data_IF_107649131516
#
_entry.id   IF_107649131516
#
_cell.length_a   1.000
_cell.length_b   1.000
_cell.length_c   1.000
_cell.angle_alpha   90.00
_cell.angle_beta   90.00
_cell.angle_gamma   90.00
#
_symmetry.space_group_name_H-M   'P 1'
#
loop_
_entity.id
_entity.type
_entity.pdbx_description
1 polymer ?
#
# COMPACT_ATOMS: atom_id res chain seq x y z
N UNK A 1 34.51 -10.91 2.33
CA UNK A 1 33.56 -12.01 1.82
C UNK A 1 33.00 -12.01 0.56
N UNK A 2 32.99 -12.77 -0.53
CA UNK A 2 31.90 -12.96 -0.94
C UNK A 2 31.52 -14.11 -1.05
N UNK A 3 29.63 -13.68 -1.00
CA UNK A 3 28.57 -14.50 -1.36
C UNK A 3 27.67 -14.53 -1.64
N UNK A 4 26.45 -14.88 -1.80
CA UNK A 4 25.42 -14.92 -2.41
C UNK A 4 24.00 -14.41 -1.50
N UNK A 5 23.32 -13.46 -1.47
CA UNK A 5 22.11 -13.16 -0.59
C UNK A 5 20.87 -13.88 -1.53
N UNK A 6 19.86 -14.16 -0.88
CA UNK A 6 18.48 -15.37 -1.35
C UNK A 6 17.42 -14.60 -0.26
N UNK A 7 16.71 -13.71 -0.85
CA UNK A 7 15.70 -13.21 -0.18
C UNK A 7 14.45 -14.09 -0.30
N UNK A 8 13.81 -14.52 0.67
CA UNK A 8 11.64 -15.51 0.03
C UNK A 8 11.01 -14.61 0.98
N UNK A 9 9.95 -14.44 0.76
CA UNK A 9 8.87 -13.62 1.62
C UNK A 9 7.56 -15.26 0.98
N UNK A 10 6.86 -15.20 1.49
CA UNK A 10 5.65 -15.61 0.93
C UNK A 10 4.09 -14.43 0.85
N UNK A 11 3.55 -14.47 0.00
CA UNK A 11 2.29 -13.59 -0.11
C UNK A 11 1.09 -14.56 -0.13
N UNK A 12 0.01 -14.15 0.71
CA UNK A 12 -1.05 -14.29 0.44
C UNK A 12 -2.26 -13.41 0.45
N UNK A 13 -3.93 -14.02 0.06
CA UNK A 13 -4.82 -13.87 -0.81
C UNK A 13 -4.59 -12.76 -1.92
N UNK A 14 -3.81 -13.69 -2.66
CA UNK A 14 -3.48 -13.34 -4.44
C UNK A 14 -3.87 -14.44 -5.25
N UNK A 15 -4.49 -14.72 -6.32
CA UNK A 15 -3.89 -15.00 -7.39
C UNK A 15 -3.26 -14.95 -8.64
N UNK A 16 -2.14 -15.45 -9.00
CA UNK A 16 -1.25 -14.35 -10.02
C UNK A 16 -1.75 -15.91 -11.06
N UNK A 17 -1.64 -15.02 -12.55
CA UNK A 17 -1.51 -16.01 -13.45
C UNK A 17 0.04 -16.25 -13.96
N UNK A 18 0.85 -16.93 -12.97
CA UNK A 18 2.54 -16.80 -13.70
C UNK A 18 2.60 -18.14 -14.27
N UNK A 19 3.08 -17.91 -15.54
CA UNK A 19 3.33 -19.34 -15.94
C UNK A 19 5.01 -19.94 -16.23
N UNK A 20 5.72 -18.88 -15.96
CA UNK A 20 7.62 -18.71 -16.72
C UNK A 20 7.52 -19.49 -14.57
N UNK A 21 8.18 -20.50 -14.92
CA UNK A 21 9.52 -20.94 -13.96
C UNK A 21 10.21 -19.97 -13.12
N UNK A 22 10.81 -19.00 -14.12
CA UNK A 22 11.38 -17.77 -12.97
C UNK A 22 10.41 -16.73 -12.43
N UNK A 23 9.00 -17.06 -12.78
CA UNK A 23 8.37 -16.19 -12.20
C UNK A 23 7.97 -14.89 -13.15
N UNK A 24 7.20 -14.02 -12.87
CA UNK A 24 7.47 -12.18 -12.90
C UNK A 24 7.95 -11.41 -12.58
N UNK A 25 8.50 -10.44 -13.21
CA UNK A 25 9.56 -9.42 -12.55
C UNK A 25 8.98 -8.44 -12.43
N UNK A 26 8.85 -7.70 -11.05
CA UNK A 26 8.07 -6.99 -10.71
C UNK A 26 8.79 -5.58 -10.19
N UNK A 27 10.20 -6.07 -9.73
CA UNK A 27 11.27 -4.93 -9.42
C UNK A 27 12.36 -5.29 -10.14
N UNK A 28 13.79 -4.61 -10.56
CA UNK A 28 14.60 -4.81 -10.94
C UNK A 28 15.76 -5.78 -10.75
N UNK A 29 15.22 -6.09 -9.57
CA UNK A 29 15.96 -7.51 -9.22
C UNK A 29 14.72 -8.66 -8.08
N UNK A 30 13.47 -8.25 -8.20
CA UNK A 30 12.45 -9.26 -7.48
C UNK A 30 11.48 -9.72 -8.56
N UNK A 31 11.39 -11.42 -8.11
CA UNK A 31 10.86 -12.34 -9.25
C UNK A 31 9.74 -12.35 -7.65
N UNK A 32 8.44 -12.84 -8.57
CA UNK A 32 6.90 -13.20 -8.01
C UNK A 32 7.05 -14.82 -8.73
N UNK A 33 6.57 -16.03 -7.98
CA UNK A 33 6.74 -16.99 -8.74
C UNK A 33 5.67 -17.96 -7.78
N UNK A 34 5.27 -19.04 -8.69
CA UNK A 34 4.18 -20.32 -7.86
C UNK A 34 5.39 -21.59 -8.24
N UNK A 35 6.00 -21.71 -8.84
CA UNK A 35 6.64 -22.86 -9.09
C UNK A 35 7.52 -23.63 -8.10
N UNK A 36 6.79 -24.53 -7.43
CA UNK A 36 7.37 -25.64 -6.34
C UNK A 36 8.44 -25.79 -6.70
N UNK A 37 8.93 -26.22 -7.99
CA UNK A 37 10.24 -26.52 -8.20
C UNK A 37 11.30 -25.44 -7.65
N UNK A 38 11.01 -24.36 -8.14
CA UNK A 38 11.71 -23.26 -8.41
C UNK A 38 11.69 -22.77 -6.72
N UNK A 39 10.51 -22.85 -5.93
CA UNK A 39 10.87 -22.90 -4.39
C UNK A 39 11.79 -23.38 -3.95
N UNK A 40 11.73 -24.85 -4.04
CA UNK A 40 12.26 -26.15 -3.33
C UNK A 40 13.92 -25.55 -3.76
N UNK A 41 14.08 -25.04 -4.90
CA UNK A 41 15.45 -24.57 -5.16
C UNK A 41 15.71 -23.59 -4.22
N UNK A 42 15.37 -22.45 -4.46
CA UNK A 42 15.74 -21.35 -3.54
C UNK A 42 15.72 -21.53 -1.72
N UNK A 43 14.51 -22.63 -1.55
CA UNK A 43 14.54 -23.04 0.32
C UNK A 43 16.22 -23.84 0.31
N UNK A 44 16.81 -24.32 -0.70
CA UNK A 44 18.10 -24.90 -0.42
C UNK A 44 18.85 -23.99 0.04
N UNK A 45 18.96 -22.73 -0.38
CA UNK A 45 19.75 -21.70 -0.12
C UNK A 45 19.55 -21.47 1.83
N UNK A 46 18.81 -21.62 2.02
CA UNK A 46 18.39 -21.46 3.59
C UNK A 46 19.14 -22.53 4.71
N UNK A 47 19.34 -24.19 4.11
CA UNK A 47 19.91 -25.49 4.46
C UNK A 47 18.75 -25.91 5.65
N UNK A 48 19.36 -25.52 7.03
CA UNK A 48 18.25 -26.37 8.09
C UNK A 48 17.76 -25.08 8.30
N UNK A 49 17.84 -23.81 8.48
CA UNK A 49 18.07 -22.43 9.18
C UNK A 49 16.38 -21.74 8.98
N UNK A 50 15.62 -22.14 7.80
CA UNK A 50 14.54 -21.81 7.35
C UNK A 50 12.90 -22.49 8.49
N UNK A 51 13.00 -23.44 8.98
CA UNK A 51 12.13 -24.44 9.71
C UNK A 51 10.92 -25.29 9.12
N UNK A 52 10.69 -26.26 9.38
CA UNK A 52 10.01 -27.16 8.58
C UNK A 52 8.39 -26.49 8.34
N UNK A 53 7.86 -25.89 9.20
CA UNK A 53 6.90 -25.04 9.34
C UNK A 53 6.71 -23.60 8.44
N UNK A 54 7.69 -23.10 8.05
CA UNK A 54 7.89 -22.11 6.95
C UNK A 54 8.11 -22.82 5.79
N UNK A 55 8.66 -24.15 5.74
CA UNK A 55 9.57 -24.50 4.20
C UNK A 55 7.78 -24.71 3.62
N UNK A 56 7.24 -25.53 4.56
CA UNK A 56 5.61 -26.03 4.39
C UNK A 56 4.83 -25.28 4.11
N UNK A 57 4.84 -24.01 4.43
CA UNK A 57 3.88 -22.62 4.23
C UNK A 57 4.70 -22.27 2.62
N UNK A 58 5.72 -21.96 2.39
CA UNK A 58 6.14 -21.36 1.39
C UNK A 58 5.96 -22.54 0.37
N UNK A 59 6.03 -23.92 0.23
CA UNK A 59 6.03 -24.32 -0.72
C UNK A 59 4.62 -24.93 -1.15
N UNK A 60 3.52 -24.78 -0.30
CA UNK A 60 2.39 -25.81 -0.53
C UNK A 60 1.08 -24.85 -0.26
N UNK A 61 1.53 -23.77 0.60
CA UNK A 61 0.02 -23.16 1.03
C UNK A 61 0.39 -21.22 0.71
N UNK A 62 1.59 -20.53 0.28
CA UNK A 62 1.82 -19.31 0.36
C UNK A 62 0.99 -19.17 -1.01
N UNK A 63 -0.01 -18.32 -1.46
CA UNK A 63 -0.27 -17.81 -2.83
C UNK A 63 0.75 -17.62 -3.61
N UNK A 64 2.23 -17.26 -3.42
CA UNK A 64 3.09 -16.99 -4.31
C UNK A 64 4.04 -16.57 -3.77
N UNK A 65 5.59 -16.86 -3.81
CA UNK A 65 6.82 -16.68 -3.16
C UNK A 65 7.26 -15.45 -4.22
N UNK A 66 7.89 -14.58 -3.13
CA UNK A 66 8.58 -13.02 -3.96
C UNK A 66 10.26 -13.61 -3.38
N UNK A 67 10.64 -13.37 -4.72
CA UNK A 67 12.37 -13.38 -4.09
C UNK A 67 13.17 -12.68 -4.86
N UNK A 68 14.35 -12.43 -4.37
CA UNK A 68 15.87 -11.87 -4.85
C UNK A 68 16.79 -12.77 -4.78
N UNK A 69 17.63 -13.10 -5.78
CA UNK A 69 19.10 -13.27 -5.18
C UNK A 69 20.08 -12.49 -5.90
N UNK A 70 20.90 -12.28 -5.31
CA UNK A 70 22.40 -11.46 -5.19
C UNK A 70 23.62 -11.92 -4.89
N UNK A 71 24.33 -11.71 -5.46
CA UNK A 71 25.98 -11.86 -5.28
C UNK A 71 26.15 -10.12 -4.56
N UNK A 72 26.96 -10.50 -3.61
CA UNK A 72 27.46 -9.58 -2.33
C UNK A 72 28.87 -9.69 -1.98
N UNK A 73 29.27 -8.64 -1.80
CA UNK A 73 30.83 -8.58 -1.24
C UNK A 73 30.78 -7.73 0.55
N UNK A 74 31.09 -8.50 1.48
CA UNK A 74 30.99 -7.74 2.33
C UNK A 74 32.19 -7.94 3.02
N UNK A 75 32.28 -6.75 3.60
CA UNK A 75 33.92 -5.56 4.49
C UNK A 75 34.15 -7.28 5.90
N UNK A 76 35.21 -7.56 5.37
CA UNK A 76 35.75 -8.57 6.56
C UNK A 76 35.28 -7.83 8.36
N UNK A 77 35.38 -5.96 8.27
CA UNK A 77 34.58 -5.52 9.55
C UNK A 77 33.59 -5.01 9.61
N UNK A 78 32.72 -5.79 8.80
CA UNK A 78 31.49 -5.38 8.98
C UNK A 78 30.69 -6.35 10.07
N UNK A 79 29.62 -5.92 10.69
CA UNK A 79 28.86 -7.23 11.33
C UNK A 79 27.71 -7.97 9.92
N UNK A 80 28.03 -9.17 9.84
CA UNK A 80 27.33 -9.11 9.02
C UNK A 80 25.98 -9.88 9.28
N UNK A 81 25.15 -9.97 10.66
CA UNK A 81 24.07 -9.93 10.96
C UNK A 81 23.18 -8.63 11.24
N UNK A 82 24.01 -7.50 11.10
CA UNK A 82 23.43 -6.14 11.13
C UNK A 82 22.99 -5.58 9.75
N UNK A 83 23.85 -5.72 8.84
CA UNK A 83 24.16 -5.56 7.53
C UNK A 83 23.12 -6.60 6.89
N UNK A 84 22.76 -7.89 7.89
CA UNK A 84 21.45 -8.52 6.74
C UNK A 84 20.39 -8.01 7.05
N UNK A 85 20.16 -7.84 8.37
CA UNK A 85 18.99 -7.24 8.77
C UNK A 85 18.51 -5.92 8.20
N UNK A 86 19.65 -5.06 7.69
CA UNK A 86 19.16 -3.52 7.28
C UNK A 86 18.63 -4.65 5.75
N UNK A 87 19.45 -5.00 5.39
CA UNK A 87 19.24 -5.10 4.17
C UNK A 87 17.78 -6.56 3.66
N UNK A 88 17.36 -6.86 5.06
CA UNK A 88 16.18 -7.58 4.92
C UNK A 88 14.91 -6.78 5.03
N UNK A 89 14.99 -5.05 6.32
CA UNK A 89 14.21 -4.49 5.43
C UNK A 89 14.15 -3.62 4.75
N UNK A 90 15.11 -2.94 4.00
CA UNK A 90 14.86 -3.00 2.35
C UNK A 90 14.45 -4.01 1.60
N UNK A 91 14.60 -5.25 1.50
CA UNK A 91 13.73 -5.61 0.82
C UNK A 91 12.17 -6.19 1.25
N UNK A 92 11.80 -6.64 2.57
CA UNK A 92 10.34 -6.00 2.97
C UNK A 92 10.11 -4.71 2.43
N UNK A 93 10.64 -3.48 2.33
CA UNK A 93 9.68 -2.92 1.63
C UNK A 93 9.48 -2.34 0.19
N UNK A 94 10.49 -2.97 -0.22
CA UNK A 94 10.17 -3.61 -1.23
C UNK A 94 8.75 -3.77 -2.07
N UNK A 95 8.79 -5.17 -0.95
CA UNK A 95 7.53 -6.27 -0.97
C UNK A 95 6.44 -5.16 -0.65
N UNK A 96 6.44 -4.39 0.34
CA UNK A 96 5.69 -3.33 0.54
C UNK A 96 4.95 -2.52 -0.42
N UNK A 97 5.91 -1.77 -1.37
CA UNK A 97 5.86 -1.21 -2.93
C UNK A 97 4.59 -1.91 -3.65
N UNK A 98 4.95 -2.95 -3.93
CA UNK A 98 4.31 -3.94 -4.67
C UNK A 98 2.78 -4.04 -3.93
N UNK A 99 2.62 -4.69 -2.46
CA UNK A 99 1.57 -4.43 -2.33
C UNK A 99 0.28 -3.26 -2.28
N UNK A 100 1.12 -1.96 -2.30
CA UNK A 100 0.68 -0.61 -2.40
C UNK A 100 -0.06 -0.86 -3.87
N UNK A 101 1.24 -0.78 -4.81
CA UNK A 101 1.20 -0.71 -6.06
C UNK A 101 -0.22 -1.73 -7.16
N UNK A 102 -0.53 -3.06 -6.36
CA UNK A 102 -1.23 -3.88 -6.32
C UNK A 102 -2.72 -3.16 -5.76
N UNK A 103 -2.39 -2.28 -4.86
CA UNK A 103 -4.09 -1.91 -4.50
C UNK A 103 -4.28 -1.09 -5.42
N UNK A 104 -3.56 0.20 -5.83
CA UNK A 104 -3.94 1.28 -7.01
C UNK A 104 -4.47 0.72 -8.53
N UNK A 105 -4.43 -0.78 -8.56
CA UNK A 105 -5.06 -1.28 -9.85
C UNK A 105 -6.74 -1.98 -9.54
N UNK A 106 -6.27 -2.46 -8.88
CA UNK A 106 -7.77 -2.67 -7.94
C UNK A 106 -7.44 -3.37 -6.00
N UNK A 107 -8.92 -2.89 -5.56
CA UNK A 107 -9.10 -3.25 -4.40
C UNK A 107 -8.89 -4.97 -3.89
N UNK A 108 -7.79 -5.44 -2.90
CA UNK A 108 -7.47 -6.39 -2.37
C UNK A 108 -6.87 -6.76 -1.26
N UNK A 109 -6.89 -8.16 -0.47
CA UNK A 109 -6.41 -7.99 0.71
C UNK A 109 -4.92 -8.64 0.54
N UNK A 110 -3.82 -8.53 -0.67
CA UNK A 110 -2.88 -8.55 -0.33
C UNK A 110 -1.55 -8.25 0.73
N UNK A 111 -0.86 -9.71 1.19
CA UNK A 111 -0.47 -8.97 2.45
C UNK A 111 0.64 -10.34 2.40
N UNK A 112 1.79 -9.71 3.09
CA UNK A 112 2.96 -10.63 3.26
C UNK A 112 3.32 -10.92 4.94
N UNK A 113 3.60 -11.67 6.13
CA UNK A 113 3.41 -11.41 7.37
C UNK A 113 5.35 -11.98 7.77
N UNK A 114 5.68 -12.78 7.19
CA UNK A 114 7.59 -12.65 7.75
C UNK A 114 8.22 -12.96 6.41
N UNK A 115 9.46 -12.33 6.15
CA UNK A 115 10.61 -12.56 5.31
C UNK A 115 11.39 -13.48 5.97
N UNK A 116 12.66 -13.75 4.48
CA UNK A 116 13.63 -14.56 5.44
C UNK A 116 14.69 -13.97 4.35
N UNK A 117 16.02 -13.85 4.98
CA UNK A 117 17.48 -13.55 3.71
C UNK A 117 18.31 -14.59 4.57
N UNK A 118 18.91 -15.39 3.50
CA UNK A 118 19.63 -16.33 3.78
C UNK A 118 21.05 -15.45 2.99
N UNK A 119 22.21 -15.68 3.85
CA UNK A 119 23.85 -15.07 2.93
C UNK A 119 24.45 -16.67 2.79
N UNK A 120 25.20 -16.75 1.81
CA UNK A 120 25.80 -18.00 1.58
C UNK A 120 27.79 -17.50 1.23
N UNK A 121 28.23 -17.78 2.01
CA UNK A 121 30.12 -17.99 1.75
C UNK A 121 30.47 -18.81 1.92
N UNK A 122 31.16 -19.35 1.00
CA UNK A 122 32.07 -20.49 1.16
C UNK A 122 31.44 -21.43 1.81
N UNK A 123 30.58 -21.86 1.66
CA UNK A 123 29.62 -23.16 2.62
C UNK A 123 29.13 -22.50 3.86
N UNK A 124 29.47 -21.48 4.25
CA UNK A 124 28.68 -20.91 5.59
C UNK A 124 27.66 -20.38 5.24
N UNK A 125 26.29 -20.60 5.99
CA UNK A 125 24.81 -20.52 5.66
C UNK A 125 24.63 -19.21 7.01
N UNK A 126 24.57 -18.30 6.98
CA UNK A 126 23.57 -17.26 7.82
C UNK A 126 22.41 -16.79 7.37
N UNK A 127 20.98 -17.66 8.08
CA UNK A 127 19.75 -16.97 8.18
C UNK A 127 19.39 -16.04 9.07
N UNK A 128 18.92 -14.90 8.70
CA UNK A 128 18.03 -13.99 9.69
C UNK A 128 16.79 -13.77 8.58
N UNK A 129 15.95 -13.17 9.59
CA UNK A 129 14.25 -13.25 9.57
C UNK A 129 13.76 -12.10 10.29
N UNK A 130 12.48 -11.60 9.51
CA UNK A 130 12.18 -10.43 10.24
C UNK A 130 10.17 -10.18 9.46
N UNK A 131 9.43 -9.74 10.63
CA UNK A 131 8.08 -9.67 10.51
C UNK A 131 7.62 -8.54 10.18
N UNK A 132 6.56 -8.39 9.45
CA UNK A 132 6.04 -7.24 9.77
C UNK A 132 4.25 -7.17 9.72
N UNK A 133 4.12 -6.99 10.83
CA UNK A 133 2.77 -6.98 11.41
C UNK A 133 1.74 -6.15 10.77
N UNK A 134 1.50 -6.10 9.32
CA UNK A 134 0.40 -6.11 8.95
C UNK A 134 -0.65 -6.96 8.03
N UNK A 135 -1.69 -6.94 8.62
CA UNK A 135 -2.91 -7.85 7.66
C UNK A 135 -3.52 -6.86 7.14
N UNK A 136 -3.54 -6.66 5.80
CA UNK A 136 -4.20 -6.23 4.62
C UNK A 136 -5.96 -7.00 4.40
N UNK A 137 -7.13 -5.92 4.59
CA UNK A 137 -8.20 -6.70 4.36
C UNK A 137 -8.59 -5.63 3.29
N UNK A 138 -9.79 -6.59 2.49
CA UNK A 138 -10.57 -5.43 1.06
C UNK A 138 -11.11 -4.53 1.96
N UNK A 139 -11.75 -3.23 1.17
CA UNK A 139 -12.75 -2.59 1.42
C UNK A 139 -13.70 -2.70 2.33
N UNK A 140 -14.37 -3.98 1.80
CA UNK A 140 -15.29 -4.46 2.72
C UNK A 140 -15.53 -5.12 4.13
N UNK A 141 -14.06 -5.00 4.58
CA UNK A 141 -13.59 -5.86 5.20
C UNK A 141 -13.68 -7.61 5.38
N UNK A 142 -13.26 -7.85 3.99
CA UNK A 142 -13.06 -9.41 3.89
C UNK A 142 -11.62 -9.33 3.77
N UNK A 143 -10.79 -10.92 3.48
CA UNK A 143 -9.86 -11.41 3.28
C UNK A 143 -10.16 -12.05 1.64
N UNK A 144 -10.96 -11.97 0.53
CA UNK A 144 -10.89 -12.34 -0.57
C UNK A 144 -9.67 -12.22 -1.10
N UNK A 145 -9.58 -13.80 -1.84
CA UNK A 145 -8.16 -13.92 -2.85
C UNK A 145 -8.66 -12.80 -4.25
N UNK A 146 -7.45 -11.73 -4.75
CA UNK A 146 -8.02 -11.22 -6.01
C UNK A 146 -7.08 -11.82 -6.87
N UNK A 147 -7.10 -11.98 -8.22
CA UNK A 147 -6.63 -12.43 -9.03
C UNK A 147 -6.12 -11.16 -9.76
N UNK A 148 -4.30 -11.12 -9.97
CA UNK A 148 -3.97 -10.44 -11.07
C UNK A 148 -2.81 -11.46 -12.55
N UNK A 149 -3.43 -10.55 -12.95
CA UNK A 149 -2.76 -10.79 -14.60
C UNK A 149 -1.21 -10.47 -14.36
N UNK A 150 -0.24 -11.20 -15.55
CA UNK A 150 0.65 -10.53 -15.70
C UNK A 150 0.99 -8.92 -16.18
N UNK A 151 -0.08 -8.46 -16.94
CA UNK A 151 0.07 -7.33 -17.00
C UNK A 151 -0.27 -6.15 -16.11
N UNK A 152 -1.35 -6.66 -15.05
CA UNK A 152 -1.39 -5.68 -14.17
C UNK A 152 -0.45 -6.16 -13.28
N UNK A 153 0.86 -6.84 -12.90
CA UNK A 153 1.78 -6.69 -12.04
C UNK A 153 2.69 -5.78 -13.03
N UNK A 154 3.02 -6.16 -14.16
CA UNK A 154 3.63 -4.99 -14.69
C UNK A 154 3.17 -3.86 -14.58
N UNK A 155 2.24 -3.22 -14.56
CA UNK A 155 1.55 -1.97 -14.65
C UNK A 155 2.01 -1.46 -12.89
N UNK A 156 1.76 -2.56 -12.02
CA UNK A 156 2.01 -2.31 -10.48
C UNK A 156 3.41 -2.16 -10.65
N UNK A 157 4.68 -2.68 -11.70
CA UNK A 157 5.94 -2.57 -11.59
C UNK A 157 6.16 -0.55 -11.70
N UNK A 158 5.41 -0.33 -12.88
CA UNK A 158 5.56 0.84 -13.47
C UNK A 158 5.33 2.23 -12.65
N UNK A 159 4.59 1.77 -11.34
CA UNK A 159 4.02 2.59 -10.45
C UNK A 159 4.96 2.81 -9.08
N UNK A 160 6.45 3.08 -9.68
CA UNK A 160 7.68 3.25 -8.75
C UNK A 160 7.18 4.81 -8.12
N UNK A 161 6.35 4.15 -6.54
CA UNK A 161 6.43 5.21 -5.92
C UNK A 161 7.97 5.82 -5.17
N UNK A 162 8.09 6.93 -5.28
CA UNK A 162 9.24 7.47 -4.44
C UNK A 162 8.82 6.63 -2.90
N UNK A 163 9.95 5.60 -2.23
CA UNK A 163 9.48 5.03 -1.17
C UNK A 163 9.21 6.36 -0.36
N UNK A 164 8.40 6.63 0.11
CA UNK A 164 8.33 7.70 0.89
C UNK A 164 9.66 7.94 1.73
N UNK A 165 10.21 8.76 1.66
CA UNK A 165 10.72 8.77 2.92
C UNK A 165 10.83 8.52 4.03
N UNK A 166 9.81 7.76 4.90
CA UNK A 166 8.77 7.37 5.88
C UNK A 166 10.23 7.04 6.75
N UNK A 167 11.10 6.58 6.93
CA UNK A 167 12.09 6.67 8.11
C UNK A 167 11.89 8.07 8.62
N UNK A 168 10.93 8.33 9.33
CA UNK A 168 10.44 9.36 10.31
C UNK A 168 11.72 8.70 11.54
N UNK A 169 12.89 9.75 12.03
CA UNK A 169 13.80 9.33 12.92
C UNK A 169 13.09 8.47 13.12
N UNK A 170 13.50 7.35 13.92
CA UNK A 170 12.79 6.23 14.88
C UNK A 170 12.88 7.15 16.48
N UNK A 171 12.01 6.74 16.78
CA UNK A 171 11.39 7.33 17.73
C UNK A 171 10.27 8.44 18.15
N UNK A 172 10.42 9.34 16.87
CA UNK A 172 9.32 10.20 17.15
C UNK A 172 7.65 9.68 17.35
N UNK A 173 6.67 10.23 18.32
CA UNK A 173 5.61 9.96 18.83
C UNK A 173 4.87 10.01 18.07
N UNK A 174 4.60 10.67 16.35
CA UNK A 174 3.95 10.26 15.79
C UNK A 174 3.81 10.84 14.33
N UNK A 175 3.65 10.47 13.27
CA UNK A 175 3.78 10.70 11.66
C UNK A 175 2.65 12.09 11.56
N UNK A 176 2.08 12.67 12.57
CA UNK A 176 1.54 13.89 11.86
C UNK A 176 2.20 15.02 12.86
N UNK A 177 3.62 14.83 12.40
CA UNK A 177 4.73 16.20 13.39
C UNK A 177 4.62 17.12 12.35
N UNK A 178 4.83 18.13 12.83
CA UNK A 178 5.40 19.50 12.07
C UNK A 178 6.15 19.00 10.86
N UNK A 179 5.67 19.21 9.61
CA UNK A 179 7.13 18.91 8.23
C UNK A 179 6.12 17.71 7.79
N UNK A 180 5.08 17.40 8.15
CA UNK A 180 4.96 15.93 7.01
C UNK A 180 4.17 16.52 6.17
N UNK A 181 4.54 16.12 5.26
CA UNK A 181 3.26 16.73 3.68
C UNK A 181 1.92 16.01 4.23
N UNK A 182 1.02 16.83 2.83
CA UNK A 182 -0.19 16.33 3.21
C UNK A 182 -0.41 15.12 2.17
N UNK A 183 0.02 14.58 1.63
CA UNK A 183 0.17 13.53 1.04
C UNK A 183 0.89 11.96 2.14
N UNK A 184 1.36 12.22 2.70
CA UNK A 184 2.60 11.49 3.36
C UNK A 184 1.48 11.09 4.56
N UNK A 185 0.70 12.03 5.14
CA UNK A 185 -0.76 12.16 6.02
C UNK A 185 -1.36 11.24 5.94
N UNK A 186 -2.32 11.70 4.19
CA UNK A 186 -3.24 10.64 3.66
C UNK A 186 -2.84 8.91 3.57
N UNK A 187 -1.56 8.64 3.19
CA UNK A 187 -1.35 7.73 2.98
C UNK A 187 -0.79 6.70 4.62
N UNK A 188 -0.46 7.50 5.43
CA UNK A 188 -0.44 7.09 6.75
C UNK A 188 -2.12 6.55 6.95
N UNK A 189 -3.21 7.40 6.90
CA UNK A 189 -4.34 7.00 7.27
C UNK A 189 -5.16 5.73 6.38
N UNK A 190 -4.43 5.77 4.84
CA UNK A 190 -4.93 4.77 4.22
C UNK A 190 -4.38 2.98 4.32
N UNK A 191 -3.07 3.44 4.90
CA UNK A 191 -2.50 2.05 5.35
C UNK A 191 -3.31 1.54 6.77
N UNK A 192 -3.37 2.43 7.26
CA UNK A 192 -4.31 1.87 8.38
C UNK A 192 -5.36 2.02 7.98
N UNK A 193 -6.62 2.18 7.44
CA UNK A 193 -8.05 1.69 7.13
C UNK A 193 -7.96 0.27 6.83
N UNK A 194 -6.63 -0.16 5.72
CA UNK A 194 -5.95 -1.70 4.95
C UNK A 194 -6.38 -2.28 5.85
N UNK A 195 -5.18 -1.93 7.06
CA UNK A 195 -4.97 -2.81 8.18
C UNK A 195 -6.06 -3.70 9.28
N UNK A 196 -7.24 -2.49 9.47
CA UNK A 196 -8.56 -2.48 9.91
C UNK A 196 -9.62 -3.44 9.41
N UNK A 197 -9.86 -4.51 10.11
CA UNK A 197 -11.12 -5.30 9.18
C UNK A 197 -12.58 -5.12 9.19
N UNK A 198 -12.26 -3.69 10.69
CA UNK A 198 -13.61 -3.10 10.74
C UNK A 198 -14.07 -2.39 9.84
N UNK A 199 -15.52 -1.91 8.90
CA UNK A 199 -15.57 -1.07 7.89
C UNK A 199 -15.79 0.27 8.48
N UNK A 200 -16.40 0.13 9.85
CA UNK A 200 -16.74 1.49 10.46
C UNK A 200 -15.28 2.37 10.63
N UNK A 201 -14.43 1.65 10.96
CA UNK A 201 -13.02 2.12 11.58
C UNK A 201 -12.33 2.27 10.58
N UNK A 202 -12.60 1.73 8.83
CA UNK A 202 -12.05 1.51 8.05
C UNK A 202 -12.43 3.37 7.61
N UNK A 203 -13.71 3.61 7.64
CA UNK A 203 -14.14 4.35 7.06
C UNK A 203 -13.74 5.73 8.27
N UNK A 204 -13.43 5.67 8.66
CA UNK A 204 -13.37 6.66 9.52
C UNK A 204 -11.84 6.98 9.86
N UNK A 205 -10.86 5.95 9.28
CA UNK A 205 -9.20 6.40 8.82
C UNK A 205 -9.35 6.67 7.30
N UNK A 206 -9.93 6.38 6.50
CA UNK A 206 -10.40 6.90 4.99
C UNK A 206 -10.50 9.10 5.22
N UNK A 207 -11.48 9.11 5.84
CA UNK A 207 -12.24 10.07 6.18
C UNK A 207 -10.86 11.27 6.71
N UNK A 208 -10.07 10.65 7.93
CA UNK A 208 -9.00 11.21 8.32
C UNK A 208 -7.74 11.51 6.93
N UNK A 209 -7.59 10.67 6.32
CA UNK A 209 -6.82 10.62 5.37
C UNK A 209 -7.52 12.15 4.29
N UNK A 210 -8.33 12.01 4.02
CA UNK A 210 -9.27 12.84 2.79
C UNK A 210 -9.31 14.24 4.00
N UNK A 211 -8.83 14.35 5.18
CA UNK A 211 -9.02 15.25 5.56
C UNK A 211 -7.32 16.42 5.36
N UNK A 212 -6.56 15.32 5.37
CA UNK A 212 -5.48 15.23 5.95
C UNK A 212 -4.57 16.21 4.05
N UNK A 213 -5.28 15.09 3.40
CA UNK A 213 -5.09 15.72 2.06
C UNK A 213 -5.59 16.92 1.77
N UNK A 214 -6.88 17.28 1.57
CA UNK A 214 -7.82 18.27 1.11
C UNK A 214 -8.10 19.36 2.27
N UNK A 215 -8.73 19.18 3.22
CA UNK A 215 -8.19 20.09 4.33
C UNK A 215 -7.64 21.40 4.78
N UNK A 216 -7.87 22.72 4.58
CA UNK A 216 -7.29 23.63 5.12
C UNK A 216 -7.52 24.78 6.36
N UNK A 217 -9.19 24.26 6.60
CA UNK A 217 -9.53 24.50 7.90
C UNK A 217 -10.52 23.84 8.92
N UNK A 218 -10.59 23.73 9.85
CA UNK A 218 -11.22 23.54 10.60
C UNK A 218 -12.80 23.43 10.97
N UNK A 219 -13.02 24.22 10.16
CA UNK A 219 -14.40 24.45 10.20
C UNK A 219 -15.13 23.84 9.26
N UNK A 220 -16.33 23.08 9.30
CA UNK A 220 -17.11 22.49 7.96
C UNK A 220 -16.35 21.65 7.54
N UNK A 221 -15.47 20.93 8.36
CA UNK A 221 -14.75 19.60 7.42
C UNK A 221 -15.49 18.50 6.38
N UNK A 222 -16.69 18.47 7.16
CA UNK A 222 -17.43 17.02 5.78
C UNK A 222 -18.17 18.20 4.57
N UNK A 223 -18.20 19.45 4.88
CA UNK A 223 -18.85 19.91 3.51
C UNK A 223 -17.48 20.28 2.66
N UNK A 224 -16.10 21.18 3.26
CA UNK A 224 -15.02 21.32 2.38
C UNK A 224 -14.55 20.06 1.85
N UNK A 225 -14.63 19.01 2.62
CA UNK A 225 -13.52 18.09 1.99
C UNK A 225 -14.70 17.24 1.02
N UNK A 226 -15.86 16.74 1.15
CA UNK A 226 -16.74 16.60 0.04
C UNK A 226 -16.70 16.92 -1.25
N UNK A 227 -17.14 18.64 -0.86
CA UNK A 227 -16.42 19.71 -2.23
C UNK A 227 -15.32 19.04 -3.02
N UNK A 228 -14.27 19.45 -2.34
CA UNK A 228 -12.95 18.94 -2.99
C UNK A 228 -12.78 18.00 -3.87
N UNK A 229 -12.99 16.90 -2.83
CA UNK A 229 -12.90 15.31 -2.97
C UNK A 229 -13.80 15.52 -5.27
N UNK A 230 -15.18 16.31 -4.76
CA UNK A 230 -15.54 15.64 -6.01
C UNK A 230 -15.43 17.35 -6.70
N UNK A 231 -14.44 17.96 -6.30
CA UNK A 231 -14.07 18.74 -7.73
C UNK A 231 -12.76 18.34 -8.25
N UNK A 232 -11.98 17.49 -7.55
CA UNK A 232 -10.63 17.14 -7.98
C UNK A 232 -11.10 15.84 -9.09
N UNK A 233 -12.08 14.67 -8.80
CA UNK A 233 -12.60 13.88 -9.56
C UNK A 233 -13.32 13.66 -10.81
N UNK A 234 -13.97 15.27 -10.77
CA UNK A 234 -15.35 15.21 -11.30
C UNK A 234 -15.03 16.63 -12.34
N UNK A 235 -15.30 16.86 -13.73
CA UNK A 235 -15.50 18.53 -13.69
C UNK A 235 -16.59 18.88 -13.37
N UNK A 236 -16.76 20.27 -13.71
CA UNK A 236 -18.10 20.85 -13.44
C UNK A 236 -19.67 20.38 -13.79
N UNK A 237 -20.22 20.24 -13.06
CA UNK A 237 -21.42 19.73 -13.54
C UNK A 237 -22.30 18.54 -13.00
N UNK A 238 -23.66 17.61 -13.56
CA UNK A 238 -23.69 16.55 -12.86
C UNK A 238 -23.11 15.37 -12.02
N UNK A 239 -21.92 15.14 -12.34
CA UNK A 239 -20.70 14.21 -11.83
C UNK A 239 -20.41 13.91 -10.82
N UNK A 240 -20.33 15.70 -10.30
CA UNK A 240 -19.73 15.37 -8.78
C UNK A 240 -20.59 15.03 -8.01
N UNK A 241 -22.02 15.23 -8.31
CA UNK A 241 -23.02 14.98 -7.22
C UNK A 241 -23.08 13.39 -6.48
N UNK A 242 -22.77 12.58 -7.09
CA UNK A 242 -22.84 11.09 -6.44
C UNK A 242 -21.42 11.11 -5.49
N UNK A 243 -20.21 11.74 -5.89
CA UNK A 243 -18.87 11.66 -5.35
C UNK A 243 -19.05 12.38 -3.96
N UNK A 244 -20.04 13.92 -4.10
CA UNK A 244 -19.94 14.25 -2.70
C UNK A 244 -20.90 13.90 -2.01
N UNK A 245 -22.05 13.26 -2.34
CA UNK A 245 -22.89 12.45 -1.48
C UNK A 245 -22.34 11.20 -0.97
N UNK A 246 -21.72 10.45 -1.61
CA UNK A 246 -20.63 9.51 -0.74
C UNK A 246 -19.97 9.40 -0.15
N UNK A 247 -19.03 10.89 -0.11
CA UNK A 247 -18.30 11.78 1.16
C UNK A 247 -19.09 11.54 2.02
N UNK A 248 -19.74 12.67 1.82
CA UNK A 248 -21.02 13.01 2.92
C UNK A 248 -21.21 12.17 3.77
N UNK A 249 -21.39 10.89 2.79
CA UNK A 249 -22.13 9.75 3.85
C UNK A 249 -21.14 8.75 4.46
N UNK A 250 -19.94 8.93 4.02
CA UNK A 250 -18.50 8.69 4.32
C UNK A 250 -18.57 8.95 6.39
N UNK A 251 -18.72 10.54 6.30
CA UNK A 251 -19.10 11.48 7.10
C UNK A 251 -19.57 11.01 8.29
N UNK A 252 -20.85 10.72 8.08
CA UNK A 252 -21.70 10.24 8.65
C UNK A 252 -21.63 9.12 9.40
N UNK A 253 -21.01 7.90 8.74
CA UNK A 253 -20.43 6.97 9.62
C UNK A 253 -19.21 6.91 10.30
N UNK A 254 -18.25 7.54 9.83
CA UNK A 254 -17.04 8.15 10.78
C UNK A 254 -17.55 8.83 11.96
N UNK A 255 -18.57 9.24 12.06
CA UNK A 255 -19.36 10.22 13.51
C UNK A 255 -19.69 9.21 13.97
N UNK A 256 -20.65 8.37 13.85
CA UNK A 256 -21.24 7.21 14.38
C UNK A 256 -19.97 6.28 15.05
N UNK A 257 -19.14 5.62 14.08
CA UNK A 257 -17.80 5.04 14.54
C UNK A 257 -17.27 5.34 15.64
N UNK A 258 -16.95 6.72 15.29
CA UNK A 258 -15.67 7.17 16.34
C UNK A 258 -16.27 7.76 18.07
N UNK A 259 -17.84 7.84 18.22
CA UNK A 259 -18.25 8.06 19.04
C UNK A 259 -19.28 6.80 19.74
N UNK A 260 -18.87 5.54 18.85
CA UNK A 260 -19.23 3.79 19.75
C UNK A 260 -20.72 4.38 19.45
N UNK A 261 -21.18 4.54 18.37
CA UNK A 261 -22.58 4.38 18.20
C UNK A 261 -22.95 3.12 17.39
N UNK A 262 -24.48 2.15 17.91
CA UNK A 262 -24.27 1.05 17.07
C UNK A 262 -24.54 1.40 16.02
N UNK A 263 -24.42 0.39 15.14
CA UNK A 263 -25.14 0.30 13.56
C UNK A 263 -26.26 -0.59 13.54
N UNK A 264 -27.30 -0.07 12.75
CA UNK A 264 -28.25 -1.01 12.38
C UNK A 264 -28.10 -2.12 11.58
N UNK A 265 -28.41 -3.28 11.87
CA UNK A 265 -28.27 -4.49 10.59
C UNK A 265 -28.80 -4.03 8.93
N UNK A 266 -29.06 -3.58 8.59
CA UNK A 266 -29.77 -2.73 7.22
C UNK A 266 -28.72 -1.41 6.81
N UNK A 267 -28.11 -0.74 7.71
CA UNK A 267 -27.13 -0.32 8.04
C UNK A 267 -25.39 -0.84 7.45
N UNK A 268 -24.86 -1.70 7.71
CA UNK A 268 -23.88 -2.54 7.43
C UNK A 268 -24.19 -2.63 5.81
N UNK A 269 -24.82 -3.64 5.45
CA UNK A 269 -24.62 -3.52 3.58
C UNK A 269 -24.19 -2.23 2.98
N UNK A 270 -25.02 -0.89 3.39
CA UNK A 270 -24.40 0.10 3.07
C UNK A 270 -23.03 0.99 3.30
N UNK A 271 -22.46 0.32 4.70
CA UNK A 271 -21.65 0.87 5.13
C UNK A 271 -20.08 0.25 4.48
N UNK A 272 -20.33 -1.21 3.89
CA UNK A 272 -19.59 -1.82 3.24
C UNK A 272 -19.67 -1.23 2.01
N UNK A 273 -20.68 -0.61 0.91
CA UNK A 273 -20.56 -0.40 0.12
C UNK A 273 -20.26 1.16 -0.22
N UNK A 274 -20.32 2.14 1.16
CA UNK A 274 -19.87 3.25 1.12
C UNK A 274 -18.44 3.24 1.29
N UNK A 275 -17.65 1.81 1.97
CA UNK A 275 -16.40 2.02 2.22
C UNK A 275 -15.70 1.38 0.75
N UNK A 276 -15.90 0.66 0.04
CA UNK A 276 -16.05 0.40 -1.44
C UNK A 276 -15.32 1.64 -2.18
N UNK A 277 -16.72 2.38 -2.25
CA UNK A 277 -16.63 3.61 -3.38
C UNK A 277 -15.68 4.47 -2.33
N UNK A 278 -14.99 4.62 -1.26
CA UNK A 278 -14.33 5.63 -0.46
C UNK A 278 -12.86 5.40 -0.54
N UNK A 279 -12.38 3.71 -0.94
CA UNK A 279 -11.35 2.95 -1.25
C UNK A 279 -11.09 3.71 -2.62
N UNK A 280 -12.07 3.08 -3.24
CA UNK A 280 -12.09 3.95 -4.90
C UNK A 280 -11.11 5.63 -4.82
N UNK A 281 -12.19 6.61 -4.58
CA UNK A 281 -11.84 8.00 -4.20
C UNK A 281 -10.51 7.09 -3.60
N UNK A 282 -10.24 7.29 -2.98
CA UNK A 282 -8.83 7.25 -2.32
C UNK A 282 -7.48 6.89 -3.34
N UNK A 283 -7.70 5.50 -4.00
CA UNK A 283 -7.17 5.30 -5.37
C UNK A 283 -7.06 6.37 -6.23
N UNK A 284 -8.43 6.74 -6.58
CA UNK A 284 -8.32 7.95 -7.94
C UNK A 284 -7.05 9.70 -7.62
N UNK A 285 -7.57 9.33 -6.05
CA UNK A 285 -6.32 10.66 -5.30
C UNK A 285 -5.23 10.18 -5.43
N UNK A 286 -4.94 9.03 -5.32
CA UNK A 286 -3.45 8.88 -5.18
C UNK A 286 -2.65 8.88 -6.64
N UNK A 287 -3.58 8.55 -7.53
CA UNK A 287 -3.22 7.86 -9.25
C UNK A 287 -3.10 9.62 -9.73
N UNK A 288 -3.98 10.42 -9.17
CA UNK A 288 -4.10 12.20 -9.37
C UNK A 288 -2.63 12.76 -9.03
N UNK A 289 -2.02 12.09 -7.47
CA UNK A 289 -1.10 12.76 -6.96
C UNK A 289 -0.31 12.49 -7.88
N UNK A 290 0.06 10.85 -8.37
CA UNK A 290 1.33 10.22 -8.63
C UNK A 290 1.01 10.61 -10.42
N UNK A 291 0.40 11.71 -11.06
CA UNK A 291 -0.01 11.81 -12.63
C UNK A 291 0.85 12.46 -13.00
N UNK A 292 1.08 12.65 -14.54
CA UNK A 292 1.90 13.76 -14.93
C UNK A 292 1.77 14.91 -14.85
N UNK A 293 0.95 15.27 -14.25
CA UNK A 293 0.29 16.86 -14.18
C UNK A 293 0.72 16.84 -12.70
N UNK A 294 1.57 17.29 -12.36
CA UNK A 294 2.21 17.87 -11.39
C UNK A 294 1.18 18.96 -10.25
N UNK A 295 0.45 19.99 -10.90
CA UNK A 295 -0.23 21.14 -10.19
C UNK A 295 -0.88 20.46 -9.28
N UNK A 296 -1.43 19.29 -8.99
CA UNK A 296 -2.77 18.92 -7.96
C UNK A 296 -1.52 18.26 -6.75
N UNK A 297 -0.19 17.66 -7.07
CA UNK A 297 0.92 17.67 -5.87
C UNK A 297 1.84 18.85 -5.72
N UNK A 298 1.92 19.92 -6.03
CA UNK A 298 2.23 20.74 -6.14
C UNK A 298 1.58 22.06 -5.36
N UNK A 299 0.23 21.78 -5.58
CA UNK A 299 -0.67 22.71 -4.71
C UNK A 299 -0.68 22.60 -3.70
N UNK A 300 -1.10 20.71 -3.12
CA UNK A 300 -1.43 20.69 -1.78
C UNK A 300 -0.20 20.60 -1.18
N UNK A 301 1.03 20.49 -2.01
CA UNK A 301 2.55 20.28 -0.99
C UNK A 301 2.96 21.94 -0.46
N UNK A 302 2.43 22.80 -0.83
CA UNK A 302 2.86 24.52 -0.60
C UNK A 302 2.14 24.90 0.68
N UNK A 303 1.47 26.10 0.10
CA UNK A 303 0.92 27.08 1.58
C UNK A 303 -0.74 26.40 1.56
N UNK A 304 -1.33 26.38 2.56
CA UNK A 304 -2.87 26.29 2.77
C UNK A 304 -3.39 27.20 2.04
N UNK A 305 -2.98 28.81 1.64
CA UNK A 305 -3.34 29.43 0.96
C UNK A 305 -3.46 28.68 -0.86
N UNK A 306 -2.16 28.41 -1.25
CA UNK A 306 -2.01 28.23 -2.77
C UNK A 306 -2.91 26.90 -2.73
N UNK A 307 -3.19 25.96 -1.52
CA UNK A 307 -3.68 24.71 -2.02
C UNK A 307 -5.60 25.25 -1.82
N UNK A 308 -5.76 26.19 -1.06
CA UNK A 308 -7.50 26.97 -1.44
C UNK A 308 -7.40 27.07 -2.38
N UNK A 309 -6.84 27.88 -2.91
CA UNK A 309 -7.03 28.69 -4.33
C UNK A 309 -7.23 27.52 -5.76
N UNK A 310 -5.86 26.67 -5.67
CA UNK A 310 -6.21 25.38 -6.72
C UNK A 310 -7.54 25.11 -6.28
N UNK A 311 -9.00 24.54 -5.19
CA UNK A 311 -9.63 24.20 -4.75
C UNK A 311 -10.54 24.77 -5.23
N UNK A 312 -10.60 26.27 -5.41
CA UNK A 312 -11.51 27.18 -5.80
C UNK A 312 -11.57 27.15 -7.51
N UNK A 313 -10.59 27.18 -7.73
CA UNK A 313 -10.05 26.96 -9.68
C UNK A 313 -10.84 25.49 -9.89
N UNK A 314 -10.17 24.43 -9.48
CA UNK A 314 -10.85 22.98 -9.60
C UNK A 314 -12.52 23.35 -9.25
N UNK A 315 -12.80 23.83 -8.23
CA UNK A 315 -14.65 23.88 -8.38
C UNK A 315 -14.82 24.54 -9.25
N UNK A 316 -14.94 25.85 -10.06
CA UNK A 316 -15.20 26.88 -10.59
C UNK A 316 -15.20 26.13 -12.41
N UNK A 317 -13.73 26.32 -12.14
CA UNK A 317 -12.91 26.11 -14.10
C UNK A 317 -13.01 24.54 -14.18
N UNK A 318 -12.82 23.35 -12.91
CA UNK A 318 -12.82 22.08 -13.55
C UNK A 318 -11.11 21.87 -13.44
N UNK A 319 -10.71 20.65 -13.04
CA UNK A 319 -9.51 20.27 -12.92
C UNK A 319 -9.50 18.80 -14.01
N UNK A 320 -8.88 19.19 -15.27
CA UNK A 320 -8.49 18.49 -16.34
C UNK A 320 -7.79 16.88 -15.80
N UNK A 321 -8.87 16.42 -14.96
CA UNK A 321 -8.28 15.10 -14.54
C UNK A 321 -9.40 13.77 -15.39
N UNK A 322 -8.41 13.04 -16.26
CA UNK A 322 -9.17 11.94 -16.82
C UNK A 322 -8.21 10.48 -16.46
N UNK A 323 -8.75 9.45 -15.56
CA UNK A 323 -8.32 8.61 -14.85
C UNK A 323 -7.63 7.73 -16.25
N UNK A 324 -8.25 7.85 -17.42
CA UNK A 324 -7.74 6.95 -18.24
C UNK A 324 -6.31 7.31 -18.58
N UNK A 325 -5.51 7.94 -18.26
CA UNK A 325 -3.80 8.75 -19.14
C UNK A 325 -2.91 8.29 -17.92
N UNK A 326 -3.23 7.51 -16.99
CA UNK A 326 -2.12 6.83 -16.33
C UNK A 326 -1.93 5.62 -16.32
#
# INVERSE_FOLDING_TARGET
MRGTTTFLCGIDQVTLSITSRRGEKFSDDYFVTKDTAKIGELISAFGNGLGSVETKYLLHRAAAVIYRVEPIRVDPAENVGEMLDQKLVQDMLKVKGLEAAMWLIKDNACHFDRAWLAFNADGQITVNNNFWASRKSCADGTFRAVGFSSEELRIARCSERPAGEHIVSAGAPTMLAKGSLRFQRFEYFIGAARDSMDVAMKLAQYCSGLEALVSTAQQELSHQVSERVAALLAGPGGQRLPIYKLVKQAYGYRSKAVHGAPFKSADVNQLRDCATGIDQICRDLTLLYFGTDARFRDAIESSDQHATEFFLEALFEGVAFNPARV
#
